data_IF_144931509677
#
_entry.id   IF_144931509677
#
_cell.length_a   1.000
_cell.length_b   1.000
_cell.length_c   1.000
_cell.angle_alpha   90.00
_cell.angle_beta   90.00
_cell.angle_gamma   90.00
#
_symmetry.space_group_name_H-M   'P 1'
#
loop_
_entity.id
_entity.type
_entity.pdbx_description
1 polymer ?
#
# COMPACT_ATOMS: atom_id res chain seq x y z
N UNK A 1 -18.85 -21.74 9.20
CA UNK A 1 -17.37 -21.48 8.70
C UNK A 1 -17.10 -22.77 8.54
N UNK A 2 -15.80 -23.36 7.99
CA UNK A 2 -14.95 -24.41 7.94
C UNK A 2 -13.63 -23.30 9.12
N UNK A 3 -13.15 -24.05 10.23
CA UNK A 3 -12.34 -23.60 11.10
C UNK A 3 -10.70 -23.93 10.58
N UNK A 4 -10.53 -24.47 9.95
CA UNK A 4 -9.29 -24.73 9.31
C UNK A 4 -9.43 -23.88 7.73
N UNK A 5 -10.57 -23.58 7.31
CA UNK A 5 -10.16 -22.27 5.73
C UNK A 5 -10.53 -20.73 6.69
N UNK A 6 -10.78 -20.70 7.82
CA UNK A 6 -10.86 -19.38 8.62
C UNK A 6 -9.09 -19.24 8.50
N UNK A 7 -8.50 -20.34 9.38
CA UNK A 7 -7.08 -20.36 9.98
C UNK A 7 -5.87 -20.02 8.65
N UNK A 8 -6.61 -21.05 7.36
CA UNK A 8 -5.83 -20.47 6.40
C UNK A 8 -6.02 -19.77 5.24
N UNK A 9 -7.19 -18.54 5.94
CA UNK A 9 -7.76 -17.59 5.15
C UNK A 9 -6.66 -16.34 6.17
N UNK A 10 -6.52 -16.79 7.92
CA UNK A 10 -5.92 -15.90 8.45
C UNK A 10 -4.64 -15.54 8.01
N UNK A 11 -4.06 -17.18 8.09
CA UNK A 11 -2.39 -17.46 7.89
C UNK A 11 -2.14 -16.71 5.92
N UNK A 12 -3.17 -17.17 5.12
CA UNK A 12 -2.86 -16.28 4.03
C UNK A 12 -3.33 -15.07 3.86
N UNK A 13 -3.24 -13.97 4.96
CA UNK A 13 -3.03 -12.59 4.92
C UNK A 13 -1.64 -12.46 4.12
N UNK A 14 -1.37 -12.53 2.80
CA UNK A 14 -0.48 -12.04 2.01
C UNK A 14 0.48 -11.17 2.61
N UNK A 15 1.53 -10.94 2.97
CA UNK A 15 2.31 -10.00 3.20
C UNK A 15 2.36 -8.86 2.51
N UNK A 16 2.49 -9.33 1.50
CA UNK A 16 1.75 -8.15 0.14
C UNK A 16 0.92 -7.66 0.22
N UNK A 17 0.63 -6.30 0.93
CA UNK A 17 -0.55 -5.46 0.21
C UNK A 17 -0.43 -4.53 -1.01
N UNK A 18 -1.37 -4.45 -1.50
CA UNK A 18 -1.28 -3.60 -2.58
C UNK A 18 -1.95 -1.66 -2.05
N UNK A 19 -1.10 -0.61 -2.40
CA UNK A 19 -1.53 0.34 -1.66
C UNK A 19 -2.31 1.11 -2.64
N UNK A 20 -2.96 1.96 -3.50
CA UNK A 20 -3.41 2.87 -4.56
C UNK A 20 -3.60 3.96 -3.56
N UNK A 21 -2.79 4.69 -4.43
CA UNK A 21 -3.32 6.57 -3.83
C UNK A 21 -2.81 7.43 -4.90
N UNK A 22 -3.61 8.58 -4.89
CA UNK A 22 -3.10 9.98 -5.59
C UNK A 22 -1.74 10.25 -4.81
N UNK A 23 -0.71 10.89 -6.31
CA UNK A 23 0.24 11.69 -5.73
C UNK A 23 -0.17 13.35 -6.45
N UNK A 24 0.11 14.41 -5.50
CA UNK A 24 0.00 15.72 -5.25
C UNK A 24 0.98 16.47 -6.80
N UNK A 25 0.05 16.91 -7.55
CA UNK A 25 0.85 17.12 -9.10
C UNK A 25 1.81 18.31 -8.99
N UNK A 26 2.57 18.56 -7.49
CA UNK A 26 3.24 20.19 -7.34
C UNK A 26 4.52 19.46 -7.58
N UNK A 27 4.92 18.45 -7.24
CA UNK A 27 6.24 17.74 -6.46
C UNK A 27 6.72 17.79 -6.96
N UNK A 28 8.14 18.03 -8.23
CA UNK A 28 9.23 17.64 -8.14
C UNK A 28 10.26 16.85 -7.38
N UNK A 29 9.71 15.48 -6.28
CA UNK A 29 10.02 15.02 -5.29
C UNK A 29 10.58 13.86 -6.20
N UNK A 30 11.93 13.68 -5.97
CA UNK A 30 12.51 12.35 -5.56
C UNK A 30 11.87 11.07 -4.34
N UNK A 31 10.94 10.51 -5.04
CA UNK A 31 10.43 9.55 -4.09
C UNK A 31 11.22 8.60 -3.82
N UNK A 32 12.07 7.79 -2.19
CA UNK A 32 12.43 7.79 -2.06
C UNK A 32 11.79 6.43 -1.49
N UNK A 33 10.98 5.40 -1.56
CA UNK A 33 10.11 4.45 -0.70
C UNK A 33 10.53 2.80 -0.72
N UNK A 34 10.86 2.46 0.45
CA UNK A 34 11.63 1.20 1.16
C UNK A 34 10.69 -0.15 0.25
N UNK A 35 9.73 0.77 -1.03
CA UNK A 35 8.87 -0.71 -1.17
C UNK A 35 8.74 -0.26 -2.97
N UNK A 36 8.33 -1.58 -3.88
CA UNK A 36 8.14 -0.98 -5.12
C UNK A 36 7.02 -0.25 -5.42
N UNK A 37 7.16 0.69 -6.57
CA UNK A 37 5.85 1.53 -6.73
C UNK A 37 6.00 1.56 -8.27
N UNK A 38 4.64 1.81 -8.48
CA UNK A 38 4.40 1.86 -10.30
C UNK A 38 3.66 3.39 -10.03
N UNK A 39 3.90 4.59 -11.19
CA UNK A 39 3.52 5.65 -11.15
C UNK A 39 2.54 5.57 -12.32
N UNK A 40 1.62 6.13 -12.62
CA UNK A 40 0.20 6.26 -13.76
C UNK A 40 -0.23 7.46 -13.94
N UNK A 41 0.49 8.71 -14.50
CA UNK A 41 0.35 9.96 -14.16
C UNK A 41 -0.07 10.33 -12.78
N UNK A 42 -1.04 10.77 -12.39
CA UNK A 42 -0.83 11.33 -10.93
C UNK A 42 -1.28 9.89 -9.74
N UNK A 43 -1.64 9.03 -10.33
CA UNK A 43 -2.39 7.53 -9.62
C UNK A 43 -0.91 7.05 -9.51
N UNK A 44 -0.55 6.52 -7.84
CA UNK A 44 0.40 5.30 -7.32
C UNK A 44 -0.19 4.24 -6.98
N UNK A 45 0.31 2.90 -7.27
CA UNK A 45 0.26 1.78 -6.47
C UNK A 45 1.50 1.33 -5.95
N UNK A 46 1.62 0.98 -4.87
CA UNK A 46 2.78 0.71 -3.81
C UNK A 46 2.40 -1.03 -3.74
N UNK A 47 3.10 -1.97 -3.54
CA UNK A 47 3.49 -3.00 -3.21
C UNK A 47 4.24 -3.18 -1.90
N UNK A 48 3.42 -2.98 -1.17
CA UNK A 48 4.19 -2.83 0.86
C UNK A 48 4.14 -4.31 1.24
N UNK A 49 5.39 -4.57 1.62
CA UNK A 49 5.49 -5.90 2.77
C UNK A 49 5.11 -5.65 3.98
N UNK A 50 4.15 -6.14 4.67
CA UNK A 50 3.52 -5.69 6.20
C UNK A 50 2.85 -6.93 6.88
N UNK A 51 2.54 -6.92 8.26
CA UNK A 51 2.08 -7.89 8.52
C UNK A 51 0.43 -7.80 8.72
N UNK A 52 0.09 -6.66 8.40
CA UNK A 52 -1.01 -6.20 8.02
C UNK A 52 -1.86 -4.98 7.32
N UNK A 53 -2.37 -4.89 6.23
CA UNK A 53 -2.69 -3.71 5.72
C UNK A 53 -2.83 -2.61 6.63
N UNK A 54 -2.92 -2.35 7.75
CA UNK A 54 -2.91 -1.20 8.25
C UNK A 54 -1.44 -0.80 8.46
N UNK A 55 -0.38 -1.81 9.33
CA UNK A 55 0.76 -1.36 9.02
C UNK A 55 1.48 -1.14 7.43
N UNK A 56 1.15 -1.77 6.46
CA UNK A 56 0.97 -1.37 4.74
C UNK A 56 0.75 0.21 4.80
N UNK A 57 0.03 0.69 5.15
CA UNK A 57 -0.78 1.50 4.68
C UNK A 57 -0.04 2.84 5.61
N UNK A 58 -0.43 2.60 6.93
CA UNK A 58 1.26 3.44 7.30
C UNK A 58 2.72 3.84 6.92
N UNK A 59 3.35 2.40 6.66
CA UNK A 59 4.85 2.37 5.82
C UNK A 59 4.62 3.12 4.59
N UNK A 60 3.42 3.63 3.68
CA UNK A 60 3.21 4.35 2.63
C UNK A 60 2.93 5.74 3.24
N UNK A 61 2.05 5.99 4.41
CA UNK A 61 2.16 7.40 4.75
C UNK A 61 3.46 8.11 5.51
N UNK A 62 4.79 7.23 6.36
CA UNK A 62 5.21 7.50 6.49
C UNK A 62 6.58 7.72 5.24
N UNK A 63 6.20 7.22 4.23
CA UNK A 63 7.22 7.02 3.31
C UNK A 63 8.06 8.39 2.58
N UNK A 64 7.08 9.28 2.83
CA UNK A 64 7.29 10.41 2.54
C UNK A 64 6.72 11.10 1.33
N UNK A 65 5.99 10.24 0.75
CA UNK A 65 5.45 10.72 -0.30
C UNK A 65 4.29 11.71 -0.08
N UNK A 66 4.22 12.37 -1.52
CA UNK A 66 3.22 13.53 -0.85
C UNK A 66 1.33 13.03 -1.75
N UNK A 67 1.31 12.17 -0.70
CA UNK A 67 -0.06 11.64 -0.82
C UNK A 67 -1.13 12.55 -1.12
N UNK A 68 -2.17 12.72 -1.48
CA UNK A 68 -3.70 13.36 -1.98
C UNK A 68 -4.45 12.35 -1.32
N UNK A 69 -5.05 11.12 -1.68
CA UNK A 69 -5.98 10.13 -1.33
C UNK A 69 -5.18 8.78 -1.46
N UNK A 70 -5.91 8.25 -0.67
CA UNK A 70 -6.14 6.92 -0.88
C UNK A 70 -7.36 6.76 -1.83
N UNK A 71 -6.98 5.73 -2.80
CA UNK A 71 -7.86 5.68 -3.48
C UNK A 71 -9.00 4.12 -3.78
N UNK A 72 -8.23 3.27 -2.89
CA UNK A 72 -8.87 2.01 -2.68
C UNK A 72 -8.63 1.08 -1.56
N UNK A 73 -9.07 1.27 -0.36
CA UNK A 73 -8.72 0.54 0.43
C UNK A 73 -9.94 -0.86 0.74
N UNK A 74 -9.91 -1.64 0.09
CA UNK A 74 -10.70 -3.06 -0.10
C UNK A 74 -10.14 -3.81 0.72
#
# INVERSE_FOLDING_TARGET
MNPLLQELLTNAESRNHVIEFEIKDSAKVKIVASFNMHIMGNMCRAVVEANTRAEAIEKVRNSGVPIKSFTKLH
#
